data_IF_278736579687
#
_entry.id   IF_278736579687
#
_cell.length_a   1.000
_cell.length_b   1.000
_cell.length_c   1.000
_cell.angle_alpha   90.00
_cell.angle_beta   90.00
_cell.angle_gamma   90.00
#
_symmetry.space_group_name_H-M   'P 1'
#
loop_
_entity.id
_entity.type
_entity.pdbx_description
1 polymer ?
#
# COMPACT_ATOMS: atom_id res chain seq x y z
N UNK A 1 -1.02 -47.89 7.68
CA UNK A 1 -2.25 -47.01 7.68
C UNK A 1 -2.17 -46.00 8.56
N UNK A 2 -2.10 -44.85 8.03
CA UNK A 2 -1.76 -43.34 8.54
C UNK A 2 -2.80 -42.55 7.68
N UNK A 3 -3.94 -42.14 7.88
CA UNK A 3 -4.92 -41.11 6.72
C UNK A 3 -4.29 -39.82 7.23
N UNK A 4 -3.46 -39.41 6.79
CA UNK A 4 -3.32 -37.86 6.73
C UNK A 4 -4.18 -36.81 6.60
N UNK A 5 -4.68 -36.42 7.50
CA UNK A 5 -6.42 -35.85 7.22
C UNK A 5 -5.57 -34.30 6.81
N UNK A 6 -6.43 -34.62 5.42
CA UNK A 6 -6.84 -33.63 4.34
C UNK A 6 -7.36 -32.36 4.83
N UNK A 7 -6.90 -31.30 5.90
CA UNK A 7 -7.97 -30.20 6.51
C UNK A 7 -8.48 -29.03 5.17
N UNK A 8 -9.72 -29.93 5.63
CA UNK A 8 -10.55 -29.06 4.02
C UNK A 8 -10.28 -28.22 4.73
N UNK A 9 -10.07 -26.94 4.14
CA UNK A 9 -10.50 -25.30 4.93
C UNK A 9 -11.32 -25.05 3.57
N UNK A 10 -12.57 -24.96 4.48
CA UNK A 10 -13.77 -24.70 4.01
C UNK A 10 -14.04 -22.93 4.68
N UNK A 11 -13.46 -22.31 3.41
CA UNK A 11 -13.14 -21.08 3.63
C UNK A 11 -15.15 -20.26 3.09
N UNK A 12 -16.04 -20.31 4.65
CA UNK A 12 -17.09 -19.88 4.60
C UNK A 12 -17.48 -18.18 3.83
N UNK A 13 -18.71 -17.96 3.60
CA UNK A 13 -18.97 -16.85 2.88
C UNK A 13 -18.46 -15.42 3.54
N UNK A 14 -18.81 -15.57 4.60
CA UNK A 14 -18.31 -14.48 5.28
C UNK A 14 -16.62 -14.24 5.38
N UNK A 15 -15.86 -15.21 5.48
CA UNK A 15 -14.29 -15.37 5.61
C UNK A 15 -14.13 -14.61 3.64
N UNK A 16 -14.94 -15.24 3.28
CA UNK A 16 -14.16 -14.49 1.82
C UNK A 16 -14.60 -13.11 1.87
N UNK A 17 -15.58 -12.46 2.30
CA UNK A 17 -15.95 -11.41 1.95
C UNK A 17 -14.97 -10.90 2.67
N UNK A 18 -14.56 -10.85 4.15
CA UNK A 18 -13.64 -10.30 4.67
C UNK A 18 -12.26 -10.45 3.93
N UNK A 19 -11.89 -11.61 3.45
CA UNK A 19 -10.85 -11.24 2.59
C UNK A 19 -10.64 -10.11 1.45
N UNK A 20 -12.01 -10.24 1.25
CA UNK A 20 -11.69 -9.77 0.08
C UNK A 20 -11.64 -8.17 0.12
N UNK A 21 -12.66 -7.85 1.13
CA UNK A 21 -12.53 -6.27 1.51
C UNK A 21 -11.08 -5.83 1.70
N UNK A 22 -10.53 -6.44 3.11
CA UNK A 22 -8.77 -6.54 2.88
C UNK A 22 -8.70 -6.28 1.87
N UNK A 23 -8.14 -7.26 0.62
CA UNK A 23 -8.17 -6.50 -0.40
C UNK A 23 -8.20 -5.47 -1.34
N UNK A 24 -9.22 -5.34 -1.32
CA UNK A 24 -9.66 -3.71 -1.73
C UNK A 24 -9.16 -2.70 -0.78
N UNK A 25 -9.22 -2.74 0.63
CA UNK A 25 -8.77 -1.64 1.02
C UNK A 25 -6.81 -1.51 1.03
N UNK A 26 -6.12 -2.92 0.78
CA UNK A 26 -4.76 -2.72 0.03
C UNK A 26 -4.77 -1.87 -1.38
N UNK A 27 -5.95 -2.63 -2.29
CA UNK A 27 -5.84 -1.73 -3.45
C UNK A 27 -5.55 -0.08 -3.42
N UNK A 28 -6.61 0.02 -2.40
CA UNK A 28 -7.06 1.69 -2.63
C UNK A 28 -5.81 2.28 -1.80
N UNK A 29 -4.80 1.93 -0.60
CA UNK A 29 -4.26 2.21 -0.14
C UNK A 29 -2.23 2.17 -1.23
N UNK A 30 -2.60 1.16 -1.94
CA UNK A 30 -1.37 1.25 -2.90
C UNK A 30 -1.99 1.86 -3.97
N UNK A 31 -3.29 2.41 -4.62
CA UNK A 31 -3.67 3.34 -5.56
C UNK A 31 -3.11 4.75 -4.91
N UNK A 32 -3.57 5.08 -3.87
CA UNK A 32 -2.89 6.21 -2.90
C UNK A 32 -1.31 6.61 -3.18
N UNK A 33 -1.13 5.55 -2.56
CA UNK A 33 0.61 5.79 -2.57
C UNK A 33 1.17 6.01 -4.46
N UNK A 34 0.41 4.89 -5.16
CA UNK A 34 1.19 5.54 -6.59
C UNK A 34 0.69 6.41 -7.24
N UNK A 35 -0.38 7.39 -6.71
CA UNK A 35 -0.68 9.01 -7.35
C UNK A 35 0.27 9.52 -6.55
N UNK A 36 0.52 9.65 -4.94
CA UNK A 36 1.37 10.33 -4.63
C UNK A 36 2.59 10.23 -5.39
N UNK A 37 3.37 9.18 -5.79
CA UNK A 37 4.48 9.27 -6.52
C UNK A 37 4.81 9.85 -7.81
N UNK A 38 3.24 9.69 -8.60
CA UNK A 38 3.20 10.42 -9.79
C UNK A 38 3.22 11.85 -9.95
N UNK A 39 2.44 12.38 -8.72
CA UNK A 39 2.75 13.67 -8.30
C UNK A 39 4.01 14.23 -7.81
N UNK A 40 4.98 13.71 -7.37
CA UNK A 40 5.99 13.41 -6.70
C UNK A 40 7.10 14.01 -7.87
N UNK A 41 7.24 13.21 -8.76
CA UNK A 41 7.39 12.56 -10.00
C UNK A 41 7.61 14.35 -10.85
N UNK A 42 5.89 14.57 -10.78
CA UNK A 42 5.86 16.02 -11.47
C UNK A 42 6.31 17.19 -10.84
N UNK A 43 6.56 17.31 -9.74
CA UNK A 43 6.75 18.59 -8.99
C UNK A 43 8.07 18.65 -8.79
N UNK A 44 9.01 17.22 -8.30
CA UNK A 44 10.54 17.41 -8.98
C UNK A 44 10.86 17.80 -10.09
N UNK A 45 10.26 17.65 -11.27
CA UNK A 45 10.36 17.96 -12.84
C UNK A 45 10.05 19.55 -12.65
N UNK A 46 9.09 19.86 -11.87
CA UNK A 46 8.85 21.24 -11.75
C UNK A 46 9.54 21.98 -11.33
N UNK A 47 10.55 21.83 -10.68
CA UNK A 47 11.42 22.75 -9.81
C UNK A 47 12.60 23.38 -10.24
N UNK A 48 13.04 22.29 -11.24
CA UNK A 48 13.84 22.73 -12.43
C UNK A 48 15.64 22.25 -11.92
N UNK A 49 16.52 22.70 -12.12
CA UNK A 49 17.84 22.45 -12.23
C UNK A 49 18.10 22.24 -10.89
N UNK A 50 18.02 23.06 -10.01
CA UNK A 50 18.33 23.68 -9.05
C UNK A 50 17.32 23.38 -7.68
N UNK A 51 16.59 22.91 -7.21
CA UNK A 51 15.68 22.61 -6.46
C UNK A 51 16.39 23.06 -4.96
N UNK A 52 15.86 23.92 -4.06
CA UNK A 52 16.44 24.09 -2.69
C UNK A 52 16.11 22.77 -2.20
N UNK A 53 16.92 22.87 -0.84
CA UNK A 53 16.57 21.65 0.42
C UNK A 53 15.09 21.81 0.91
N UNK A 54 14.96 23.15 0.79
CA UNK A 54 13.20 23.36 1.24
C UNK A 54 12.57 22.96 0.43
N UNK A 55 12.23 23.07 -0.38
CA UNK A 55 11.55 22.27 -1.59
C UNK A 55 11.66 21.08 -1.10
N UNK A 56 12.73 20.38 -1.70
CA UNK A 56 13.05 19.02 -1.63
C UNK A 56 12.41 18.18 -0.31
N UNK A 57 12.71 18.61 0.87
CA UNK A 57 11.92 18.31 2.03
C UNK A 57 10.12 18.10 2.00
N UNK A 58 10.11 19.77 1.29
CA UNK A 58 8.28 19.82 1.49
C UNK A 58 7.95 18.23 0.74
N UNK A 59 8.13 18.30 -0.30
CA UNK A 59 8.18 17.03 -1.38
C UNK A 59 8.16 15.49 -0.95
N UNK A 60 8.99 15.74 -0.12
CA UNK A 60 9.31 14.28 0.94
C UNK A 60 8.11 14.07 1.82
N UNK A 61 8.26 14.89 2.71
CA UNK A 61 7.19 14.99 3.74
C UNK A 61 6.03 14.35 3.03
N UNK A 62 5.54 15.39 2.24
CA UNK A 62 4.30 15.24 1.87
C UNK A 62 4.25 13.47 1.02
N UNK A 63 4.78 13.22 0.45
CA UNK A 63 5.05 11.25 -0.45
C UNK A 63 5.11 11.14 0.98
N UNK A 64 5.98 11.11 2.34
CA UNK A 64 6.31 9.97 3.51
C UNK A 64 4.64 10.13 4.14
N UNK A 65 4.17 11.49 4.24
CA UNK A 65 2.56 11.73 5.08
C UNK A 65 1.80 10.26 4.02
N UNK A 66 1.71 10.31 2.51
CA UNK A 66 0.64 9.77 1.63
C UNK A 66 1.44 8.34 1.45
N UNK A 67 2.20 7.88 1.93
CA UNK A 67 3.34 6.39 2.41
C UNK A 67 2.52 6.18 3.80
N UNK A 68 2.66 6.88 5.15
CA UNK A 68 2.12 6.16 6.03
C UNK A 68 1.36 5.12 6.22
N UNK A 69 0.01 4.91 5.83
CA UNK A 69 -1.13 4.25 5.31
C UNK A 69 -0.81 3.17 5.67
N UNK A 70 0.03 2.83 4.45
CA UNK A 70 1.02 1.89 3.78
C UNK A 70 2.34 0.95 4.66
N UNK A 71 2.42 1.83 5.69
CA UNK A 71 3.12 1.11 6.74
C UNK A 71 2.81 0.32 7.80
N UNK A 72 1.65 1.02 8.23
CA UNK A 72 0.73 0.20 9.06
C UNK A 72 0.21 -1.15 8.82
N UNK A 73 -0.12 -1.41 7.41
CA UNK A 73 -0.73 -2.22 7.16
C UNK A 73 0.35 -3.44 7.21
N UNK A 74 -0.24 -4.90 8.34
CA UNK A 74 0.42 -5.67 8.40
C UNK A 74 0.04 -7.14 7.61
N UNK A 75 0.65 -7.07 6.04
CA UNK A 75 0.18 -8.36 5.65
C UNK A 75 0.60 -9.94 6.17
N UNK A 76 -0.36 -10.64 6.22
CA UNK A 76 -0.09 -11.82 7.15
C UNK A 76 0.46 -12.64 5.96
N UNK A 77 1.57 -13.11 6.23
CA UNK A 77 2.40 -14.36 5.08
C UNK A 77 1.27 -15.38 5.73
N UNK A 78 0.92 -15.83 4.42
CA UNK A 78 0.38 -16.78 4.71
C UNK A 78 1.13 -18.12 5.24
#
# INVERSE_FOLDING_TARGET
>A
MTRRGERDVRITEEQLVLARSQVDALHDAVYVLACAVSDTDRDLAALGSRPSAKDLREILDWLVENARPLAGLRLHPD
#
